data_IF_155759052255
#
_entry.id   IF_155759052255
#
_cell.length_a   1.000
_cell.length_b   1.000
_cell.length_c   1.000
_cell.angle_alpha   90.00
_cell.angle_beta   90.00
_cell.angle_gamma   90.00
#
_symmetry.space_group_name_H-M   'P 1'
#
loop_
_entity.id
_entity.type
_entity.pdbx_description
1 polymer ?
#
# COMPACT_ATOMS: atom_id res chain seq x y z
N UNK A 1 -8.51 -9.34 53.88
CA UNK A 1 -7.71 -8.33 52.75
C UNK A 1 -8.71 -8.30 51.67
N UNK A 2 -9.08 -7.21 51.22
CA UNK A 2 -10.38 -7.40 50.26
C UNK A 2 -9.73 -7.39 48.84
N UNK A 3 -9.76 -8.48 47.84
CA UNK A 3 -8.95 -8.03 46.36
C UNK A 3 -9.94 -7.43 46.04
N UNK A 4 -9.82 -6.35 45.55
CA UNK A 4 -10.56 -5.40 44.34
C UNK A 4 -10.33 -5.59 43.38
N UNK A 5 -10.94 -6.36 41.98
CA UNK A 5 -11.17 -6.58 40.72
C UNK A 5 -11.66 -5.50 40.34
N UNK A 6 -10.67 -5.02 39.37
CA UNK A 6 -11.50 -4.11 38.96
C UNK A 6 -11.43 -4.39 37.57
N UNK A 7 -12.74 -4.64 37.21
CA UNK A 7 -13.37 -4.72 35.66
C UNK A 7 -13.19 -3.29 34.86
N UNK A 8 -12.10 -3.52 34.11
CA UNK A 8 -11.82 -2.28 33.06
C UNK A 8 -12.91 -2.67 31.89
N UNK A 9 -14.29 -1.99 31.67
CA UNK A 9 -15.03 -2.12 30.26
C UNK A 9 -14.74 -1.42 29.74
N UNK A 10 -13.53 -1.31 28.56
CA UNK A 10 -13.35 -0.73 27.76
C UNK A 10 -14.49 -0.56 26.93
N UNK A 11 -15.17 0.71 26.84
CA UNK A 11 -16.71 1.01 25.93
C UNK A 11 -16.03 1.05 24.60
N UNK A 12 -16.02 0.39 23.22
CA UNK A 12 -15.33 0.89 22.33
C UNK A 12 -16.71 0.96 21.68
N UNK A 13 -16.84 2.24 21.81
CA UNK A 13 -18.28 2.91 20.73
C UNK A 13 -17.65 2.97 19.08
N UNK A 14 -18.23 2.15 18.44
CA UNK A 14 -17.99 2.30 16.90
C UNK A 14 -18.41 3.36 16.35
N UNK A 15 -17.61 4.45 16.42
CA UNK A 15 -18.16 5.28 15.60
C UNK A 15 -18.30 4.93 14.02
N UNK A 16 -19.60 5.09 13.38
CA UNK A 16 -19.44 4.71 11.98
C UNK A 16 -19.06 5.72 11.02
N UNK A 17 -18.26 5.37 10.53
CA UNK A 17 -17.07 5.92 9.44
C UNK A 17 -18.29 7.19 8.78
N UNK A 18 -18.31 8.43 8.86
CA UNK A 18 -19.22 9.35 7.72
C UNK A 18 -18.54 8.74 6.31
N UNK A 19 -19.38 9.12 5.16
CA UNK A 19 -19.28 8.42 3.96
C UNK A 19 -18.18 9.21 3.21
N UNK A 20 -17.88 10.36 3.79
CA UNK A 20 -16.19 11.18 3.56
C UNK A 20 -15.29 10.28 3.91
N UNK A 21 -15.27 9.61 5.39
CA UNK A 21 -13.92 9.14 5.77
C UNK A 21 -14.22 7.60 5.00
N UNK A 22 -15.31 6.97 5.13
CA UNK A 22 -15.54 5.56 4.38
C UNK A 22 -14.87 5.38 2.83
N UNK A 23 -14.76 6.37 2.14
CA UNK A 23 -14.13 6.86 0.76
C UNK A 23 -13.26 7.26 0.87
N UNK A 24 -12.42 7.82 2.22
CA UNK A 24 -11.01 7.78 1.82
C UNK A 24 -10.44 6.69 2.76
N UNK A 25 -10.88 5.98 3.20
CA UNK A 25 -10.01 4.87 3.91
C UNK A 25 -10.34 3.58 2.70
N UNK A 26 -11.54 3.74 1.81
CA UNK A 26 -11.38 2.70 0.53
C UNK A 26 -9.87 3.39 -0.29
N UNK A 27 -9.61 4.56 -0.49
CA UNK A 27 -8.87 4.71 -1.09
C UNK A 27 -7.16 4.60 -0.59
N UNK A 28 -7.33 4.36 0.68
CA UNK A 28 -5.94 4.01 1.10
C UNK A 28 -5.74 2.38 1.15
N UNK A 29 -6.52 1.91 1.46
CA UNK A 29 -6.94 0.03 1.30
C UNK A 29 -6.83 -0.31 0.15
N UNK A 30 -6.94 1.09 -0.79
CA UNK A 30 -6.56 0.32 -2.66
C UNK A 30 -5.38 0.18 -3.04
N UNK A 31 -5.17 -0.97 -3.53
CA UNK A 31 -3.93 -1.43 -3.94
C UNK A 31 -3.59 -1.19 -5.09
N UNK A 32 -2.74 -0.28 -5.73
CA UNK A 32 -2.19 -0.19 -6.95
C UNK A 32 -0.71 -0.01 -6.83
N UNK A 33 0.29 -0.47 -6.28
CA UNK A 33 1.71 -0.41 -7.27
C UNK A 33 2.13 -0.44 -8.47
N UNK A 34 2.77 0.54 -8.53
CA UNK A 34 3.42 1.03 -10.07
C UNK A 34 3.48 0.01 -10.86
N UNK A 35 2.71 -0.12 -11.70
CA UNK A 35 3.29 -1.09 -13.14
C UNK A 35 1.98 -2.57 -12.98
N UNK A 36 1.17 -2.68 -12.07
CA UNK A 36 0.22 -3.51 -11.62
C UNK A 36 -1.46 -2.79 -11.48
N UNK A 37 -1.37 -1.43 -12.16
CA UNK A 37 -2.57 -0.76 -11.16
C UNK A 37 -4.08 -1.54 -12.25
N UNK A 38 -3.81 -1.87 -13.49
CA UNK A 38 -4.76 -2.22 -14.81
C UNK A 38 -5.40 -3.90 -14.40
N UNK A 39 -4.45 -4.09 -13.29
CA UNK A 39 -5.39 -5.66 -12.24
C UNK A 39 -6.29 -5.47 -11.74
N UNK A 40 -6.53 -3.91 -10.70
CA UNK A 40 -7.35 -3.37 -9.78
C UNK A 40 -8.13 -2.71 -10.25
N UNK A 41 -7.75 -1.44 -11.42
CA UNK A 41 -8.27 -0.67 -11.87
C UNK A 41 -9.98 -0.88 -12.47
N UNK A 42 -10.25 -2.27 -12.62
CA UNK A 42 -11.57 -2.27 -13.53
C UNK A 42 -12.51 -3.11 -12.31
N UNK A 43 -11.91 -3.19 -10.92
CA UNK A 43 -12.89 -3.15 -9.79
C UNK A 43 -13.47 -1.81 -9.38
N UNK A 44 -12.74 -0.48 -9.66
CA UNK A 44 -13.14 0.43 -9.03
C UNK A 44 -14.44 1.15 -10.51
N UNK A 45 -14.30 0.53 -11.55
CA UNK A 45 -15.21 1.12 -12.58
C UNK A 45 -16.69 0.88 -12.31
N UNK A 46 -17.35 0.18 -11.24
CA UNK A 46 -18.47 0.14 -11.00
C UNK A 46 -18.91 1.23 -9.83
N UNK A 47 -18.19 1.59 -8.92
CA UNK A 47 -18.17 2.69 -7.68
C UNK A 47 -18.22 3.71 -8.56
N UNK A 48 -17.03 3.93 -8.97
CA UNK A 48 -16.89 5.04 -9.90
C UNK A 48 -18.31 5.68 -10.97
N UNK A 49 -18.27 5.21 -11.48
CA UNK A 49 -19.60 4.93 -12.33
C UNK A 49 -21.28 5.82 -11.31
N UNK A 50 -21.21 4.74 -10.68
CA UNK A 50 -22.09 5.29 -9.69
C UNK A 50 -21.94 6.45 -8.63
N UNK A 51 -20.79 7.01 -8.84
CA UNK A 51 -20.98 8.01 -7.51
C UNK A 51 -20.68 9.74 -8.64
N UNK A 52 -20.24 8.76 -9.80
CA UNK A 52 -19.69 10.29 -11.27
C UNK A 52 -21.16 10.03 -11.89
N UNK A 53 -22.11 9.16 -11.93
CA UNK A 53 -23.24 9.37 -12.93
C UNK A 53 -22.60 9.39 -14.39
N UNK A 54 -21.56 8.91 -14.70
CA UNK A 54 -20.76 8.09 -15.91
C UNK A 54 -20.17 7.13 -16.24
N UNK A 55 -19.69 7.01 -17.08
CA UNK A 55 -18.95 5.77 -17.84
C UNK A 55 -17.83 5.67 -18.07
N UNK A 56 -16.94 5.08 -16.60
CA UNK A 56 -15.83 5.41 -17.00
C UNK A 56 -15.04 4.58 -17.62
N UNK A 57 -14.22 4.71 -18.85
CA UNK A 57 -13.31 3.45 -19.82
C UNK A 57 -12.07 3.74 -19.50
N UNK A 58 -11.53 2.64 -19.73
CA UNK A 58 -9.82 2.05 -19.62
C UNK A 58 -9.23 2.15 -20.80
N UNK A 59 -7.93 3.38 -20.72
CA UNK A 59 -7.67 3.41 -22.00
C UNK A 59 -6.34 1.96 -22.38
N UNK A 60 -5.53 2.24 -23.56
CA UNK A 60 -4.55 0.70 -23.48
C UNK A 60 -3.70 0.77 -22.46
N UNK A 61 -3.47 1.39 -21.75
CA UNK A 61 -2.21 2.15 -20.48
C UNK A 61 -3.13 1.73 -19.33
N UNK A 62 -4.08 1.32 -19.12
CA UNK A 62 -5.04 0.95 -18.05
C UNK A 62 -5.80 2.44 -17.17
N UNK A 63 -5.30 3.57 -17.64
CA UNK A 63 -6.00 5.15 -17.04
C UNK A 63 -7.31 4.68 -17.62
N UNK A 64 -8.33 5.26 -16.25
CA UNK A 64 -9.26 5.41 -16.37
C UNK A 64 -9.92 6.66 -16.85
N UNK A 65 -11.25 7.03 -17.38
CA UNK A 65 -11.15 8.23 -18.66
C UNK A 65 -12.70 8.38 -18.13
N UNK A 66 -12.81 9.45 -18.00
CA UNK A 66 -14.69 10.12 -17.90
C UNK A 66 -14.50 11.25 -18.31
N UNK A 67 -15.31 11.50 -19.44
CA UNK A 67 -15.59 12.65 -20.26
C UNK A 67 -16.81 13.26 -19.56
N UNK A 68 -16.86 14.22 -19.26
CA UNK A 68 -17.88 15.52 -18.93
C UNK A 68 -17.89 16.43 -19.53
N UNK A 69 -19.41 16.55 -20.74
CA UNK A 69 -19.37 17.71 -21.33
C UNK A 69 -18.63 17.83 -22.48
N UNK A 70 -19.02 18.79 -23.56
CA UNK A 70 -18.18 18.73 -24.73
C UNK A 70 -17.69 20.13 -25.14
N UNK A 71 -17.13 20.50 -26.25
CA UNK A 71 -16.93 21.48 -26.56
C UNK A 71 -15.25 22.14 -26.38
N UNK A 72 -15.03 23.13 -26.44
CA UNK A 72 -13.90 24.52 -26.40
C UNK A 72 -13.94 24.94 -25.14
N UNK A 73 -12.84 25.54 -24.58
CA UNK A 73 -11.65 24.51 -24.20
C UNK A 73 -11.60 23.43 -23.59
N UNK A 74 -10.88 21.96 -23.78
CA UNK A 74 -10.66 20.81 -22.92
C UNK A 74 -9.86 21.12 -21.82
N UNK A 75 -10.05 20.93 -20.72
CA UNK A 75 -9.30 20.78 -19.25
C UNK A 75 -9.67 19.29 -19.00
N UNK A 76 -8.50 18.91 -18.34
CA UNK A 76 -8.14 17.32 -17.85
C UNK A 76 -7.96 17.60 -16.33
N UNK A 77 -8.52 16.96 -15.53
CA UNK A 77 -8.14 16.92 -14.37
C UNK A 77 -7.77 15.42 -14.14
N UNK A 78 -6.29 15.19 -13.37
CA UNK A 78 -5.30 14.02 -13.56
C UNK A 78 -4.79 13.42 -12.31
N UNK A 79 -5.06 12.56 -11.26
CA UNK A 79 -5.20 12.16 -10.22
C UNK A 79 -4.05 10.60 -10.64
N UNK A 80 -2.86 10.65 -10.17
CA UNK A 80 -2.30 9.26 -10.50
C UNK A 80 -2.96 8.14 -9.15
N UNK A 81 -3.26 6.90 -9.74
CA UNK A 81 -3.58 6.12 -8.58
C UNK A 81 -2.17 5.13 -7.69
N UNK A 82 -1.53 4.93 -8.65
CA UNK A 82 -0.12 4.55 -8.67
C UNK A 82 0.59 4.70 -6.74
N UNK A 83 0.85 3.87 -6.38
CA UNK A 83 1.50 3.93 -5.25
C UNK A 83 2.81 3.29 -5.33
N UNK A 84 4.06 3.95 -4.44
CA UNK A 84 5.19 3.20 -4.77
C UNK A 84 5.18 1.90 -3.55
N UNK A 85 5.81 1.45 -3.80
CA UNK A 85 5.86 -0.13 -3.42
C UNK A 85 7.33 -1.10 -3.70
N UNK A 86 7.10 -2.28 -3.54
CA UNK A 86 8.37 -2.99 -3.48
C UNK A 86 8.02 -4.43 -4.78
N UNK A 87 9.10 -4.25 -5.81
CA UNK A 87 8.81 -5.60 -6.87
C UNK A 87 9.62 -6.66 -6.03
N UNK A 88 8.93 -8.32 -6.26
CA UNK A 88 9.72 -9.08 -5.70
C UNK A 88 11.01 -9.59 -6.81
N UNK A 89 11.82 -9.69 -6.65
CA UNK A 89 13.33 -9.89 -7.72
C UNK A 89 13.56 -11.41 -7.00
N UNK A 90 13.54 -11.74 -6.48
CA UNK A 90 13.83 -13.08 -6.53
C UNK A 90 13.42 -14.21 -4.78
N UNK A 91 13.40 -15.01 -4.81
CA UNK A 91 12.67 -15.64 -3.62
C UNK A 91 13.83 -16.92 -3.16
N UNK A 92 14.68 -16.75 -2.38
CA UNK A 92 15.83 -17.20 -2.04
C UNK A 92 15.41 -18.49 -2.13
N UNK A 93 16.49 -19.61 -1.57
CA UNK A 93 16.19 -20.89 -1.09
C UNK A 93 16.04 -20.97 0.20
N UNK A 94 16.13 -20.34 0.92
CA UNK A 94 15.72 -20.19 2.63
C UNK A 94 14.38 -19.76 2.76
N UNK A 95 13.42 -19.31 1.07
CA UNK A 95 12.00 -19.04 1.24
C UNK A 95 11.58 -17.12 1.77
N UNK A 96 12.86 -16.81 1.73
CA UNK A 96 13.07 -14.90 1.73
C UNK A 96 13.25 -14.42 0.41
N UNK A 97 12.21 -13.40 0.21
CA UNK A 97 11.96 -12.59 -0.67
C UNK A 97 13.23 -11.16 -0.41
N UNK A 98 13.67 -11.14 -2.31
CA UNK A 98 14.20 -10.22 -2.20
C UNK A 98 13.75 -9.08 -3.19
N UNK A 99 13.41 -7.84 -3.33
CA UNK A 99 12.75 -6.66 -3.25
C UNK A 99 13.79 -5.53 -4.26
N UNK A 100 13.15 -4.97 -5.04
CA UNK A 100 13.52 -3.73 -5.72
C UNK A 100 12.60 -2.39 -5.76
N UNK A 101 12.99 -1.58 -5.58
CA UNK A 101 11.68 -0.46 -5.23
C UNK A 101 11.19 0.29 -6.44
N UNK A 102 9.53 0.15 -6.70
CA UNK A 102 9.02 0.84 -8.16
C UNK A 102 8.36 2.08 -7.07
N UNK A 103 8.05 2.69 -8.09
CA UNK A 103 7.48 4.19 -7.93
C UNK A 103 8.29 5.16 -7.33
N UNK A 104 7.61 6.32 -7.13
CA UNK A 104 8.46 7.83 -6.77
C UNK A 104 8.26 7.70 -5.20
N UNK A 105 9.09 7.34 -4.10
CA UNK A 105 9.32 7.99 -2.74
C UNK A 105 9.67 9.14 -2.22
N UNK A 106 9.28 9.62 -1.67
CA UNK A 106 9.78 11.20 -1.64
C UNK A 106 10.51 11.39 -0.46
N UNK A 107 11.02 10.31 0.43
CA UNK A 107 11.94 10.13 1.59
C UNK A 107 12.81 9.61 1.30
N UNK A 108 14.44 10.11 1.66
CA UNK A 108 15.22 9.03 2.22
C UNK A 108 15.04 7.96 2.94
N UNK A 109 14.61 8.01 3.95
CA UNK A 109 14.26 6.96 4.76
C UNK A 109 13.03 6.15 4.62
N UNK A 110 12.40 5.99 3.73
CA UNK A 110 10.70 5.46 2.73
C UNK A 110 11.43 3.60 3.13
N UNK A 111 12.78 3.43 2.81
CA UNK A 111 12.71 2.26 2.20
C UNK A 111 12.91 1.66 3.91
N UNK A 112 13.71 1.58 4.64
CA UNK A 112 14.07 1.77 6.11
C UNK A 112 12.71 1.83 7.17
N UNK A 113 11.78 2.75 6.66
CA UNK A 113 10.52 3.01 7.37
C UNK A 113 9.83 1.28 7.21
N UNK A 114 10.10 0.72 6.11
CA UNK A 114 9.24 -0.93 6.31
C UNK A 114 10.09 -1.66 7.13
N UNK A 115 11.36 -1.74 7.49
CA UNK A 115 11.92 -2.15 8.26
C UNK A 115 10.66 -2.73 9.46
N UNK A 116 10.63 -4.49 10.15
CA UNK A 116 10.07 -4.49 11.35
C UNK A 116 8.30 -4.29 10.88
N UNK A 117 8.31 -4.30 9.50
CA UNK A 117 6.51 -3.74 9.19
C UNK A 117 5.92 -4.96 8.41
N UNK A 118 4.52 -5.01 8.81
CA UNK A 118 3.85 -5.91 7.76
C UNK A 118 3.74 -5.44 6.37
N UNK A 119 3.75 -6.20 5.56
CA UNK A 119 3.75 -6.20 4.51
C UNK A 119 2.71 -6.91 3.43
N UNK A 120 2.19 -6.62 1.97
CA UNK A 120 1.28 -7.81 1.40
C UNK A 120 1.97 -8.20 0.58
N UNK A 121 1.87 -8.98 0.06
CA UNK A 121 2.86 -9.41 -1.22
C UNK A 121 1.21 -10.00 -2.34
N UNK A 122 1.11 -8.98 -2.90
CA UNK A 122 0.49 -9.33 -4.24
C UNK A 122 0.44 -10.35 -5.25
N UNK A 123 0.02 -11.37 -5.16
CA UNK A 123 0.09 -12.68 -5.94
C UNK A 123 -1.12 -12.82 -6.73
N UNK A 124 -0.56 -13.51 -8.06
CA UNK A 124 -1.50 -14.36 -8.88
C UNK A 124 -2.84 -15.37 -8.22
N UNK A 125 -2.82 -15.74 -6.82
CA UNK A 125 -4.23 -16.34 -6.18
C UNK A 125 -4.20 -15.54 -5.13
N UNK A 126 -4.11 -14.34 -4.76
CA UNK A 126 -4.73 -13.08 -3.98
C UNK A 126 -3.31 -13.05 -3.22
N UNK A 127 -3.69 -12.23 -2.13
CA UNK A 127 -2.64 -11.53 -1.27
C UNK A 127 -1.84 -12.53 -0.07
N UNK A 128 -0.87 -12.42 -0.17
CA UNK A 128 0.07 -13.10 1.12
C UNK A 128 0.84 -12.14 2.23
N UNK A 129 0.03 -12.35 3.01
CA UNK A 129 0.81 -11.57 4.64
C UNK A 129 2.44 -11.56 4.71
N UNK A 130 3.06 -10.75 4.49
CA UNK A 130 4.73 -10.83 4.73
C UNK A 130 5.01 -10.01 5.92
N UNK A 131 5.91 -10.29 6.24
CA UNK A 131 6.88 -9.58 7.64
C UNK A 131 8.66 -9.14 6.77
N UNK A 132 8.62 -7.76 6.64
CA UNK A 132 10.02 -7.68 6.51
C UNK A 132 10.79 -7.40 8.15
N UNK A 133 12.15 -8.16 7.73
CA UNK A 133 13.09 -8.31 9.27
C UNK A 133 13.28 -7.23 9.56
N UNK A 134 14.22 -7.10 10.65
CA UNK A 134 15.22 -5.97 11.10
C UNK A 134 16.67 -6.74 11.72
N UNK A 135 17.29 -5.84 11.20
CA UNK A 135 18.87 -6.47 11.59
C UNK A 135 18.87 -6.85 13.39
N UNK A 136 19.71 -7.85 13.39
CA UNK A 136 19.36 -7.68 15.03
C UNK A 136 20.62 -7.31 16.18
N UNK A 137 20.21 -5.47 16.66
CA UNK A 137 20.18 -4.69 17.60
C UNK A 137 21.81 -5.25 18.54
N UNK A 138 21.74 -6.25 19.26
CA UNK A 138 22.61 -7.17 20.14
C UNK A 138 23.96 -7.33 19.58
N UNK A 139 23.98 -7.15 18.11
CA UNK A 139 25.42 -7.99 17.49
C UNK A 139 26.05 -6.69 16.39
N UNK A 140 25.24 -5.27 16.60
CA UNK A 140 25.59 -4.39 16.16
C UNK A 140 27.09 -3.58 15.82
N UNK A 141 28.20 -4.20 16.97
CA UNK A 141 29.00 -3.63 16.67
C UNK A 141 29.84 -4.76 15.77
N UNK A 142 29.25 -5.68 15.07
CA UNK A 142 29.66 -6.55 14.15
C UNK A 142 28.67 -6.17 12.63
N UNK A 143 27.81 -5.51 12.94
CA UNK A 143 26.77 -4.95 11.65
C UNK A 143 26.80 -3.10 11.86
N UNK A 144 28.75 -2.94 11.72
CA UNK A 144 28.44 -1.63 11.85
C UNK A 144 27.87 -0.73 10.53
N UNK A 145 26.98 -1.18 9.77
CA UNK A 145 26.35 -0.81 8.53
C UNK A 145 24.80 -1.00 9.00
N UNK A 146 24.40 -1.15 9.86
CA UNK A 146 22.79 -1.16 10.45
C UNK A 146 22.68 0.19 10.83
N UNK A 147 23.70 1.10 10.90
CA UNK A 147 23.96 2.79 10.90
C UNK A 147 23.54 3.34 9.94
N UNK A 148 23.48 2.38 8.82
CA UNK A 148 23.68 3.64 7.38
C UNK A 148 21.91 3.13 7.15
N UNK A 149 21.52 4.38 6.11
CA UNK A 149 19.92 4.11 5.52
C UNK A 149 19.91 2.70 4.68
N UNK A 150 19.00 2.07 5.81
CA UNK A 150 18.20 0.86 4.78
C UNK A 150 18.06 1.06 3.14
N UNK A 151 18.42 0.06 2.34
CA UNK A 151 17.80 0.59 1.39
C UNK A 151 16.82 -0.38 1.10
N UNK A 152 15.82 -0.81 -0.40
CA UNK A 152 15.06 -2.06 -0.90
C UNK A 152 15.63 -2.84 -0.42
N UNK A 153 17.16 -3.22 -1.52
CA UNK A 153 18.18 -4.67 -1.63
C UNK A 153 19.03 -5.07 -0.45
N UNK A 154 18.83 -4.16 0.87
CA UNK A 154 19.10 -4.51 2.19
C UNK A 154 17.56 -5.57 2.91
N UNK A 155 16.40 -4.83 2.32
CA UNK A 155 15.03 -5.71 3.11
C UNK A 155 15.26 -6.88 2.80
N UNK A 156 14.70 -8.14 3.78
CA UNK A 156 14.73 -9.49 3.91
C UNK A 156 12.99 -9.93 4.17
N UNK A 157 12.82 -10.25 3.60
CA UNK A 157 10.70 -10.45 3.69
C UNK A 157 10.27 -11.79 3.25
N UNK A 158 9.95 -12.11 4.99
CA UNK A 158 9.34 -13.65 5.33
C UNK A 158 7.81 -13.34 5.23
#
# INVERSE_FOLDING_TARGET
>A
MLKRTALATAFAVPAALSAQQAAIASWVAFDAPVGIEMRTTPSLVPTLDAFTGGTWKADAAGNLVLRKGSGSPKRVVACGIDRAGFAVTQITNDGLLRLHRVGNVAHPLWDQAHEGQQLEVLTERGPVTAVAAIANGHFAQQHRRDSLVVSADELWVD
#
